data_IF_301056378543
#
_entry.id   IF_301056378543
#
_cell.length_a   1.000
_cell.length_b   1.000
_cell.length_c   1.000
_cell.angle_alpha   90.00
_cell.angle_beta   90.00
_cell.angle_gamma   90.00
#
_symmetry.space_group_name_H-M   'P 1'
#
loop_
_entity.id
_entity.type
_entity.pdbx_description
1 polymer ?
#
# COMPACT_ATOMS: atom_id res chain seq x y z
N UNK A 1 -21.17 26.67 -59.78
CA UNK A 1 -22.23 25.25 -60.37
C UNK A 1 -21.86 24.65 -61.54
N UNK A 2 -21.62 23.48 -61.28
CA UNK A 2 -21.65 22.12 -60.83
C UNK A 2 -20.56 21.20 -60.15
N UNK A 3 -21.04 20.38 -59.56
CA UNK A 3 -20.27 19.55 -58.38
C UNK A 3 -19.52 18.32 -59.30
N UNK A 4 -18.33 17.94 -58.46
CA UNK A 4 -17.40 17.18 -58.29
C UNK A 4 -17.30 16.23 -57.37
N UNK A 5 -18.04 14.81 -57.42
CA UNK A 5 -18.30 14.01 -56.71
C UNK A 5 -16.85 13.08 -56.40
N UNK A 6 -16.00 13.37 -54.93
CA UNK A 6 -14.57 13.06 -54.97
C UNK A 6 -14.88 11.16 -54.47
N UNK A 7 -14.12 10.18 -55.05
CA UNK A 7 -13.71 8.81 -54.57
C UNK A 7 -14.06 8.57 -53.48
N UNK A 8 -14.03 7.18 -52.98
CA UNK A 8 -13.27 6.41 -52.47
C UNK A 8 -13.22 4.94 -52.18
N UNK A 9 -13.02 3.67 -52.85
CA UNK A 9 -12.11 2.83 -52.22
C UNK A 9 -13.39 1.84 -51.12
N UNK A 10 -13.46 0.73 -51.24
CA UNK A 10 -13.49 -0.60 -50.76
C UNK A 10 -12.39 -1.14 -50.24
N UNK A 11 -12.04 -1.88 -48.89
CA UNK A 11 -11.28 -2.84 -48.59
C UNK A 11 -11.85 -3.01 -47.20
N UNK A 12 -12.17 -4.13 -46.74
CA UNK A 12 -12.12 -4.45 -45.24
C UNK A 12 -11.11 -5.38 -44.68
N UNK A 13 -11.72 -4.86 -43.22
CA UNK A 13 -11.03 -5.14 -42.20
C UNK A 13 -10.20 -6.36 -42.09
N UNK A 14 -9.38 -6.49 -41.25
CA UNK A 14 -8.12 -6.45 -40.48
C UNK A 14 -7.84 -6.23 -39.03
N UNK A 15 -8.56 -5.87 -38.24
CA UNK A 15 -8.42 -4.54 -36.95
C UNK A 15 -7.33 -5.82 -36.15
N UNK A 16 -6.00 -5.61 -35.50
CA UNK A 16 -5.44 -6.02 -34.95
C UNK A 16 -6.16 -5.57 -33.74
N UNK A 17 -6.65 -6.89 -32.66
CA UNK A 17 -6.84 -6.64 -31.46
C UNK A 17 -5.57 -6.23 -30.93
N UNK A 18 -5.97 -5.12 -29.90
CA UNK A 18 -5.06 -4.47 -28.97
C UNK A 18 -5.50 -5.13 -27.82
N UNK A 19 -3.93 -6.43 -27.45
CA UNK A 19 -3.89 -6.77 -25.82
C UNK A 19 -4.81 -5.01 -24.68
N UNK A 20 -5.20 -6.01 -23.85
CA UNK A 20 -5.47 -5.08 -22.92
C UNK A 20 -4.32 -4.42 -21.91
N UNK A 21 -3.83 -3.05 -22.63
CA UNK A 21 -2.74 -2.63 -21.95
C UNK A 21 -3.43 -1.91 -20.96
N UNK A 22 -2.56 -2.33 -20.10
CA UNK A 22 -3.04 -2.16 -18.43
C UNK A 22 -2.26 -0.44 -18.14
N UNK A 23 -3.64 0.01 -18.67
CA UNK A 23 -3.53 1.86 -18.61
C UNK A 23 -2.62 2.22 -17.56
N UNK A 24 -1.45 2.66 -17.45
CA UNK A 24 -0.81 3.33 -16.43
C UNK A 24 -1.68 5.07 -16.29
N UNK A 25 -2.84 4.53 -16.05
CA UNK A 25 -3.81 5.65 -15.81
C UNK A 25 -3.82 6.31 -14.07
N UNK A 26 -3.53 7.68 -13.44
CA UNK A 26 -3.96 8.04 -12.46
C UNK A 26 -2.61 7.38 -11.34
N UNK A 27 -1.66 7.94 -11.22
CA UNK A 27 -0.77 8.26 -10.22
C UNK A 27 -1.35 9.49 -10.10
N UNK A 28 -2.38 9.46 -8.65
CA UNK A 28 -3.54 10.00 -8.11
C UNK A 28 -2.24 11.06 -6.86
N UNK A 29 -2.57 12.36 -6.69
CA UNK A 29 -1.82 12.89 -6.19
C UNK A 29 -1.25 12.41 -4.54
N UNK A 30 -0.20 12.56 -4.20
CA UNK A 30 0.68 11.77 -2.81
C UNK A 30 -0.50 11.83 -1.50
N UNK A 31 -1.10 11.02 -1.21
CA UNK A 31 -2.28 11.28 -0.24
C UNK A 31 -2.08 9.99 0.66
N UNK A 32 -2.90 10.15 1.77
CA UNK A 32 -2.95 8.38 2.91
C UNK A 32 -3.76 7.64 1.82
N UNK A 33 -4.88 7.71 0.62
CA UNK A 33 -5.34 6.65 -0.11
C UNK A 33 -4.61 6.21 -1.10
N UNK A 34 -3.65 7.24 -1.59
CA UNK A 34 -2.58 6.98 -2.48
C UNK A 34 -1.82 5.47 -1.83
N UNK A 35 -1.38 5.89 -0.84
CA UNK A 35 -0.28 5.01 0.25
C UNK A 35 -0.96 3.96 0.18
N UNK A 36 -2.49 3.79 0.50
CA UNK A 36 -3.35 2.37 0.94
C UNK A 36 -3.44 1.81 -0.74
N UNK A 37 -3.69 2.23 -1.52
CA UNK A 37 -4.03 2.22 -3.02
C UNK A 37 -2.56 1.72 -3.55
N UNK A 38 -1.05 2.13 -2.87
CA UNK A 38 -0.06 1.60 -3.68
C UNK A 38 0.15 0.41 -2.32
N UNK A 39 0.12 0.50 -1.72
CA UNK A 39 0.43 -0.94 -0.76
C UNK A 39 -0.49 -2.11 -1.08
N UNK A 40 -1.68 -2.24 -1.66
CA UNK A 40 -2.64 -3.48 -1.79
C UNK A 40 -2.01 -3.53 -3.51
N UNK A 41 -1.77 -2.50 -4.45
CA UNK A 41 -1.07 -2.89 -5.95
C UNK A 41 0.37 -3.81 -5.72
N UNK A 42 0.53 -3.40 -4.26
CA UNK A 42 2.71 -3.97 -4.61
C UNK A 42 2.03 -5.28 -3.87
N UNK A 43 1.30 -5.68 -3.31
CA UNK A 43 1.31 -6.96 -2.35
C UNK A 43 0.56 -7.95 -3.76
N UNK A 44 -0.64 -7.13 -4.53
CA UNK A 44 -0.96 -7.78 -5.81
C UNK A 44 -0.36 -8.30 -6.55
N UNK A 45 1.09 -7.63 -6.90
CA UNK A 45 2.04 -7.78 -8.14
C UNK A 45 2.91 -8.24 -7.23
N UNK A 46 2.94 -8.76 -5.98
CA UNK A 46 3.77 -9.39 -5.73
C UNK A 46 5.32 -8.84 -5.78
N UNK A 47 5.03 -7.55 -5.55
CA UNK A 47 6.44 -6.57 -5.78
C UNK A 47 6.80 -6.12 -3.93
N UNK A 48 5.88 -6.18 -3.40
CA UNK A 48 5.73 -6.21 -1.62
C UNK A 48 5.92 -7.70 -1.15
N UNK A 49 6.81 -7.80 -0.26
CA UNK A 49 7.05 -9.13 0.37
C UNK A 49 6.25 -9.33 1.09
N UNK A 50 5.38 -9.93 1.31
CA UNK A 50 4.62 -10.67 3.14
C UNK A 50 4.69 -11.78 3.94
N UNK A 51 4.96 -11.17 5.28
CA UNK A 51 5.45 -12.40 6.27
C UNK A 51 6.82 -12.99 6.06
N UNK A 52 8.01 -12.33 5.09
CA UNK A 52 8.87 -12.89 5.39
C UNK A 52 9.52 -12.19 6.34
N UNK A 53 11.01 -12.36 7.18
CA UNK A 53 11.80 -11.75 8.05
C UNK A 53 12.06 -10.53 7.50
N UNK A 54 11.94 -9.57 6.31
CA UNK A 54 12.53 -8.79 6.07
C UNK A 54 11.04 -7.87 5.74
N UNK A 55 9.74 -8.55 5.80
CA UNK A 55 8.37 -8.18 5.05
C UNK A 55 8.28 -6.54 5.63
N UNK A 56 8.08 -5.66 4.88
CA UNK A 56 6.96 -4.26 5.44
C UNK A 56 5.62 -4.43 5.74
N UNK A 57 4.69 -5.67 5.56
CA UNK A 57 3.80 -6.19 5.81
C UNK A 57 3.54 -7.25 6.10
N UNK A 58 2.72 -8.04 7.50
CA UNK A 58 2.69 -8.61 8.15
C UNK A 58 1.13 -9.21 8.35
N UNK A 59 0.63 -10.41 8.45
CA UNK A 59 -0.60 -10.74 9.24
C UNK A 59 -0.40 -11.59 10.56
N UNK A 60 -1.43 -10.38 11.32
CA UNK A 60 -1.13 -11.15 12.77
C UNK A 60 -2.67 -10.88 13.23
N UNK A 61 -3.02 -11.78 14.36
CA UNK A 61 -4.24 -11.49 15.06
C UNK A 61 -5.78 -11.11 13.52
N UNK A 62 -5.56 -12.36 12.68
CA UNK A 62 -6.27 -11.78 11.69
C UNK A 62 -6.05 -10.70 11.10
N UNK A 63 -5.50 -9.65 11.32
CA UNK A 63 -5.47 -8.43 10.32
C UNK A 63 -4.17 -8.40 9.80
N UNK A 64 -4.20 -7.21 8.94
CA UNK A 64 -2.50 -6.64 8.38
C UNK A 64 -1.95 -5.85 9.36
N UNK A 65 -0.71 -6.01 9.45
CA UNK A 65 0.08 -5.15 10.59
C UNK A 65 1.37 -4.66 9.19
N UNK A 66 1.09 -3.31 9.27
CA UNK A 66 2.03 -2.18 8.70
C UNK A 66 3.78 -2.19 9.65
N UNK A 67 4.53 -2.42 9.10
CA UNK A 67 5.84 -2.29 10.03
C UNK A 67 6.55 -0.74 9.34
N UNK A 68 6.56 -0.14 10.97
CA UNK A 68 6.95 1.49 10.66
C UNK A 68 8.34 1.65 11.30
N UNK A 69 9.15 2.21 10.43
CA UNK A 69 8.74 3.37 9.49
C UNK A 69 9.20 2.97 8.17
N UNK A 70 9.26 1.77 8.23
CA UNK A 70 9.67 1.26 7.08
C UNK A 70 8.62 1.11 5.79
N UNK A 71 7.40 0.68 5.77
CA UNK A 71 6.29 0.85 4.97
C UNK A 71 6.23 2.42 4.52
N UNK A 72 6.66 3.37 5.02
CA UNK A 72 6.31 4.48 4.87
C UNK A 72 7.57 4.74 3.88
N UNK A 73 8.23 4.49 4.39
CA UNK A 73 9.51 5.18 3.37
C UNK A 73 10.16 4.17 2.47
N UNK A 74 9.40 3.27 1.75
CA UNK A 74 9.62 2.65 0.89
C UNK A 74 8.69 3.07 0.29
N UNK A 75 7.34 3.96 0.24
CA UNK A 75 6.31 4.46 -0.53
C UNK A 75 6.95 5.98 -0.72
N UNK A 76 7.60 6.52 0.32
CA UNK A 76 8.56 8.12 -0.24
C UNK A 76 9.35 7.81 -1.38
N UNK A 77 10.03 6.71 -0.80
CA UNK A 77 11.30 6.43 -2.07
C UNK A 77 10.71 5.94 -3.84
N UNK A 78 9.33 5.51 -3.72
CA UNK A 78 8.91 5.35 -5.27
C UNK A 78 8.18 6.21 -5.58
N UNK A 79 7.93 7.72 -4.41
CA UNK A 79 7.14 8.82 -5.28
C UNK A 79 7.91 9.91 -4.61
N UNK A 80 8.74 10.05 -5.60
CA UNK A 80 9.84 11.71 -4.94
C UNK A 80 9.28 12.71 -5.35
N UNK A 81 7.79 12.84 -5.22
CA UNK A 81 6.96 14.28 -5.47
C UNK A 81 6.63 14.81 -4.02
N UNK A 82 6.68 13.36 -2.98
CA UNK A 82 6.25 13.90 -1.84
C UNK A 82 7.67 14.24 -1.39
N UNK A 83 8.52 14.40 -1.33
CA UNK A 83 9.68 15.31 -0.70
C UNK A 83 9.43 16.58 -1.14
N UNK A 84 9.00 17.28 -2.14
CA UNK A 84 8.47 18.53 -2.14
C UNK A 84 7.65 18.81 -1.09
N UNK A 85 6.34 18.11 -0.89
CA UNK A 85 5.46 18.28 -0.20
C UNK A 85 5.47 18.01 1.36
N UNK A 86 6.34 17.03 1.71
CA UNK A 86 6.56 17.19 3.42
C UNK A 86 7.76 18.71 3.24
N UNK A 87 8.49 18.97 2.42
CA UNK A 87 9.58 19.92 2.72
C UNK A 87 8.45 20.99 3.14
N UNK A 88 7.07 21.79 2.59
CA UNK A 88 6.51 22.77 2.44
C UNK A 88 5.81 22.41 4.43
N UNK A 89 5.65 21.23 4.95
CA UNK A 89 5.24 20.96 6.18
C UNK A 89 6.83 20.81 7.52
N UNK A 90 7.80 21.17 6.22
CA UNK A 90 8.77 21.05 7.61
C UNK A 90 8.91 19.69 8.55
N UNK A 91 8.47 18.19 7.16
CA UNK A 91 8.54 17.27 7.80
C UNK A 91 9.73 16.53 6.50
N UNK A 92 10.04 15.33 7.56
CA UNK A 92 10.58 13.69 6.46
C UNK A 92 9.17 13.69 5.64
N UNK A 93 9.95 13.09 4.63
CA UNK A 93 8.91 12.45 3.62
C UNK A 93 8.31 11.20 3.92
N UNK A 94 8.61 10.43 4.95
CA UNK A 94 8.12 9.25 4.94
C UNK A 94 7.03 9.68 6.51
N UNK A 95 7.24 10.44 7.39
CA UNK A 95 6.56 11.22 8.27
C UNK A 95 5.42 11.92 7.83
N UNK A 96 5.75 12.38 6.85
CA UNK A 96 4.60 13.32 5.70
C UNK A 96 3.23 12.29 5.45
N UNK A 97 3.74 11.17 4.80
CA UNK A 97 2.79 9.99 4.99
C UNK A 97 2.41 9.21 5.57
N UNK A 98 3.20 9.17 6.69
CA UNK A 98 3.20 8.43 7.59
C UNK A 98 1.24 8.87 8.74
N UNK A 99 1.75 10.57 8.73
CA UNK A 99 0.44 11.37 9.20
C UNK A 99 -0.75 11.29 8.21
N UNK A 100 -0.85 11.38 6.92
CA UNK A 100 -1.97 11.11 6.07
C UNK A 100 -2.70 10.11 6.26
N UNK A 101 -1.83 8.63 5.92
CA UNK A 101 -2.12 7.71 6.82
C UNK A 101 -3.07 7.44 8.28
N UNK A 102 -2.34 8.11 8.84
CA UNK A 102 -3.21 8.01 10.32
C UNK A 102 -4.40 9.27 10.38
N UNK A 103 -4.54 10.13 9.46
CA UNK A 103 -5.66 11.01 9.29
C UNK A 103 -7.08 9.85 8.76
N UNK A 104 -6.53 8.71 8.04
CA UNK A 104 -7.79 7.95 7.50
C UNK A 104 -8.71 7.38 8.10
N UNK A 105 -7.87 7.16 9.28
CA UNK A 105 -8.61 6.54 10.41
C UNK A 105 -8.46 4.86 10.38
N UNK A 106 -7.82 4.69 9.23
CA UNK A 106 -7.80 2.99 8.70
C UNK A 106 -7.07 2.31 9.49
N UNK A 107 -6.45 2.44 10.61
CA UNK A 107 -5.62 1.97 11.69
C UNK A 107 -6.23 1.20 12.95
N UNK A 108 -6.11 0.57 13.86
CA UNK A 108 -7.14 0.44 14.91
C UNK A 108 -5.58 1.76 16.27
N UNK A 109 -6.65 1.56 17.20
CA UNK A 109 -6.01 2.42 17.88
C UNK A 109 -6.14 1.70 19.66
N UNK A 110 -5.36 1.74 20.50
CA UNK A 110 -5.25 0.84 21.96
C UNK A 110 -6.25 1.74 23.06
N UNK A 111 -6.57 0.80 24.05
CA UNK A 111 -7.21 2.11 24.80
C UNK A 111 -6.63 2.89 25.35
N UNK A 112 -5.29 3.45 25.13
CA UNK A 112 -4.66 4.02 26.08
C UNK A 112 -4.71 5.86 24.58
N UNK A 113 -5.20 5.13 23.20
CA UNK A 113 -5.21 6.22 22.22
C UNK A 113 -4.16 6.51 21.68
N UNK A 114 -2.94 5.56 21.36
CA UNK A 114 -1.79 5.26 20.91
C UNK A 114 -2.23 4.31 19.57
N UNK A 115 -1.28 4.82 18.83
CA UNK A 115 -1.50 3.46 17.42
C UNK A 115 -0.62 3.02 17.00
N UNK A 116 0.56 2.75 17.55
CA UNK A 116 1.55 2.08 16.83
C UNK A 116 1.40 0.80 17.96
N UNK A 117 1.50 -0.70 17.01
CA UNK A 117 1.26 -1.49 18.16
C UNK A 117 2.77 -2.14 18.56
N UNK A 118 3.13 -3.31 19.29
CA UNK A 118 4.13 -4.27 19.55
C UNK A 118 4.02 -5.46 18.99
N UNK A 119 4.66 -5.98 18.07
CA UNK A 119 4.89 -7.77 18.12
C UNK A 119 6.23 -7.40 18.41
N UNK A 120 6.21 -8.69 19.12
CA UNK A 120 7.31 -9.92 19.05
C UNK A 120 7.31 -10.42 18.16
N UNK A 121 8.88 -10.76 17.34
CA UNK A 121 9.28 -11.61 16.61
C UNK A 121 10.42 -12.50 16.80
N UNK A 122 9.57 -13.84 16.81
CA UNK A 122 10.54 -14.64 17.41
C UNK A 122 11.46 -15.84 16.42
N UNK A 123 12.96 -15.42 16.47
CA UNK A 123 13.61 -16.35 15.74
C UNK A 123 13.99 -17.37 16.59
N UNK A 124 14.89 -18.14 15.89
CA UNK A 124 15.30 -19.72 16.17
C UNK A 124 16.18 -19.26 17.39
N UNK A 125 16.82 -17.83 17.83
CA UNK A 125 18.10 -17.64 18.32
C UNK A 125 17.84 -16.75 19.32
N UNK A 126 17.07 -15.64 19.22
CA UNK A 126 16.43 -14.25 19.49
C UNK A 126 15.02 -13.19 19.19
N UNK A 127 15.07 -13.10 20.02
CA UNK A 127 13.23 -12.23 20.16
C UNK A 127 13.71 -11.05 19.58
N UNK A 128 12.53 -10.25 19.19
CA UNK A 128 13.25 -8.77 18.66
C UNK A 128 11.92 -8.44 18.44
N UNK A 129 11.41 -7.00 19.49
CA UNK A 129 10.34 -6.37 18.79
C UNK A 129 10.09 -5.31 17.72
N UNK A 130 9.18 -5.59 16.69
CA UNK A 130 8.90 -4.70 15.69
C UNK A 130 7.53 -3.80 15.90
N UNK A 131 7.64 -2.56 15.56
CA UNK A 131 6.94 -1.85 15.31
C UNK A 131 5.89 -1.55 14.51
N UNK A 132 4.82 -0.84 14.82
CA UNK A 132 3.73 -0.41 13.45
C UNK A 132 2.30 -0.50 13.93
N UNK A 133 1.34 -0.52 12.78
CA UNK A 133 -0.09 -0.22 12.60
C UNK A 133 -0.90 -1.84 11.94
N UNK A 134 -2.10 -1.81 13.17
CA UNK A 134 -2.86 -2.87 12.82
C UNK A 134 -3.92 -2.19 12.21
N UNK A 135 -4.20 -2.51 10.55
CA UNK A 135 -5.52 -2.45 10.31
C UNK A 135 -6.53 -2.83 10.68
N UNK A 136 -8.15 -1.64 10.58
CA UNK A 136 -9.17 -2.03 11.19
C UNK A 136 -9.64 -3.02 10.24
N UNK A 137 -9.84 -3.61 8.82
CA UNK A 137 -9.81 -4.59 8.29
C UNK A 137 -8.54 -4.60 7.44
N UNK A 138 -8.67 -6.12 7.28
CA UNK A 138 -7.18 -6.89 6.65
C UNK A 138 -7.56 -6.46 4.41
N UNK A 139 -8.90 -6.30 4.27
CA UNK A 139 -9.47 -6.03 2.99
C UNK A 139 -8.80 -4.98 2.44
N UNK A 140 -8.70 -3.73 3.41
CA UNK A 140 -7.96 -2.69 2.78
C UNK A 140 -6.91 -2.66 1.85
N UNK A 141 -6.17 -3.66 2.52
CA UNK A 141 -5.12 -4.44 1.38
C UNK A 141 -4.89 -5.75 0.85
N UNK A 142 -5.46 -6.26 1.34
CA UNK A 142 -5.36 -7.81 0.73
C UNK A 142 -7.00 -8.07 0.22
N UNK A 143 -6.21 -8.34 -1.10
CA UNK A 143 -7.42 -9.24 -1.70
C UNK A 143 -8.01 -11.18 -1.48
N UNK A 144 -6.78 -11.64 -0.66
CA UNK A 144 -6.92 -13.03 -0.58
C UNK A 144 -6.68 -12.36 0.76
N UNK A 145 -6.49 -12.92 2.09
CA UNK A 145 -6.11 -12.71 3.71
C UNK A 145 -5.32 -14.13 3.67
N UNK A 146 -4.02 -13.49 4.04
CA UNK A 146 -2.92 -14.74 4.21
C UNK A 146 -3.28 -15.25 5.74
N UNK A 147 -2.49 -16.23 5.95
CA UNK A 147 -2.75 -16.57 7.20
C UNK A 147 -1.60 -16.16 8.09
N UNK A 148 -2.24 -15.92 9.24
CA UNK A 148 -1.24 -14.88 10.41
C UNK A 148 0.65 -15.34 10.79
N UNK A 149 1.28 -14.75 10.34
CA UNK A 149 2.44 -15.45 11.08
C UNK A 149 3.39 -15.79 12.41
N UNK A 150 3.81 -16.86 11.77
CA UNK A 150 3.42 -17.74 13.53
C UNK A 150 4.62 -17.59 14.07
N UNK A 151 5.63 -16.27 13.68
CA UNK A 151 6.54 -15.68 14.06
C UNK A 151 6.46 -14.69 14.60
N UNK A 152 5.01 -13.76 14.65
CA UNK A 152 4.95 -12.63 15.19
C UNK A 152 3.96 -13.17 16.24
N UNK A 153 3.82 -12.22 17.22
CA UNK A 153 2.87 -12.40 18.51
C UNK A 153 2.80 -11.02 18.94
N UNK A 154 1.43 -10.57 18.89
CA UNK A 154 1.21 -9.43 19.44
C UNK A 154 1.23 -9.06 21.40
N UNK A 155 1.70 -7.83 21.42
CA UNK A 155 1.96 -7.62 22.79
C UNK A 155 1.33 -7.68 24.16
N UNK A 156 0.30 -6.74 23.09
CA UNK A 156 -1.12 -6.57 23.65
C UNK A 156 -2.18 -6.85 22.62
N UNK A 157 -2.78 -7.89 23.23
CA UNK A 157 -4.88 -7.69 22.02
C UNK A 157 -5.16 -6.77 21.95
N UNK A 158 -6.02 -6.59 20.53
CA UNK A 158 -6.44 -5.36 20.59
C UNK A 158 -8.13 -5.48 21.57
N UNK A 159 -8.83 -4.52 21.88
CA UNK A 159 -10.11 -4.61 22.18
C UNK A 159 -10.95 -5.47 21.13
N UNK A 160 -11.54 -6.47 21.19
CA UNK A 160 -13.07 -6.57 20.77
C UNK A 160 -13.28 -5.84 19.66
#
# INVERSE_FOLDING_TARGET
>A
EPSLESSNSTVPAHSMVPAPTSAPGLEGTASGEHFVAWLRRRIEERRLVINDAKALVHTVADTAYLVSPGVFQRYAQEHPHVNALAKTEEQKDWQWVQKRFEKLGMHRKQADGLNIWTCEVTGPRKSRKLHGYLLLQPQLVFSDVPPNNPYLTLEKMPAR
#
